data_IF_452881476930
#
_entry.id   IF_452881476930
#
_cell.length_a   1.000
_cell.length_b   1.000
_cell.length_c   1.000
_cell.angle_alpha   90.00
_cell.angle_beta   90.00
_cell.angle_gamma   90.00
#
_symmetry.space_group_name_H-M   'P 1'
#
loop_
_entity.id
_entity.type
_entity.pdbx_description
1 polymer ?
#
# COMPACT_ATOMS: atom_id res chain seq x y z
N UNK A 1 15.62 -11.79 -18.50
CA UNK A 1 16.97 -11.26 -18.07
C UNK A 1 16.14 -9.93 -17.23
N UNK A 2 16.83 -10.15 -15.73
CA UNK A 2 16.26 -8.55 -14.97
C UNK A 2 17.46 -7.35 -16.16
N UNK A 3 16.56 -5.79 -15.92
CA UNK A 3 17.33 -4.82 -16.81
C UNK A 3 17.32 -3.95 -15.49
N UNK A 4 18.53 -3.25 -15.74
CA UNK A 4 19.31 -2.20 -15.06
C UNK A 4 18.63 -0.76 -15.48
N UNK A 5 18.03 -0.20 -14.62
CA UNK A 5 17.73 1.25 -15.12
C UNK A 5 17.52 2.07 -13.96
N UNK A 6 17.32 3.04 -14.47
CA UNK A 6 17.89 4.32 -13.16
C UNK A 6 16.45 4.46 -12.24
N UNK A 7 16.51 4.95 -11.60
CA UNK A 7 14.93 5.30 -10.74
C UNK A 7 13.88 6.36 -11.46
N UNK A 8 14.53 6.98 -12.38
CA UNK A 8 13.57 7.86 -13.06
C UNK A 8 13.29 7.12 -14.04
N UNK A 9 13.74 5.83 -14.98
CA UNK A 9 13.43 4.89 -15.72
C UNK A 9 12.27 4.51 -14.88
N UNK A 10 12.08 4.08 -14.12
CA UNK A 10 11.29 3.06 -13.06
C UNK A 10 10.24 3.94 -12.52
N UNK A 11 10.05 4.82 -12.45
CA UNK A 11 9.37 6.22 -12.07
C UNK A 11 8.25 6.14 -13.76
N UNK A 12 8.74 6.57 -14.41
CA UNK A 12 8.41 6.56 -16.12
C UNK A 12 7.38 5.10 -16.17
N UNK A 13 7.66 3.97 -15.90
CA UNK A 13 6.85 2.93 -16.15
C UNK A 13 5.91 2.65 -15.62
N UNK A 14 5.37 3.84 -14.18
CA UNK A 14 4.08 3.52 -13.89
C UNK A 14 3.31 5.06 -14.26
N UNK A 15 2.11 3.85 -14.36
CA UNK A 15 0.95 4.46 -15.20
C UNK A 15 -0.66 5.05 -14.66
N UNK A 16 -1.13 5.78 -15.44
CA UNK A 16 -2.02 6.23 -14.85
C UNK A 16 -3.09 5.01 -14.17
N UNK A 17 -3.86 5.28 -12.94
CA UNK A 17 -4.14 4.15 -12.22
C UNK A 17 -3.58 3.10 -11.70
N UNK A 18 -2.63 2.61 -11.87
CA UNK A 18 -1.74 1.44 -11.42
C UNK A 18 -1.82 1.17 -10.23
N UNK A 19 -1.99 0.42 -9.50
CA UNK A 19 -2.06 -0.58 -8.52
C UNK A 19 -0.61 -0.48 -7.89
N UNK A 20 0.44 0.20 -7.16
CA UNK A 20 1.25 0.40 -6.56
C UNK A 20 1.63 -0.24 -4.97
N UNK A 21 2.44 -1.25 -5.09
CA UNK A 21 2.72 -1.50 -3.69
C UNK A 21 4.10 -1.65 -3.50
N UNK A 22 4.61 -1.26 -2.13
CA UNK A 22 5.99 -1.45 -1.52
C UNK A 22 6.04 -2.38 -0.17
N UNK A 23 7.13 -3.35 -0.14
CA UNK A 23 7.72 -4.10 0.70
C UNK A 23 8.54 -3.01 2.04
N UNK A 24 7.62 -2.72 2.41
CA UNK A 24 8.18 -1.81 3.52
C UNK A 24 7.89 -2.01 5.31
N UNK A 25 8.85 -1.33 6.26
CA UNK A 25 8.66 -1.26 7.53
C UNK A 25 8.62 -0.18 8.06
N UNK A 26 8.11 0.63 8.57
CA UNK A 26 8.32 2.09 8.50
C UNK A 26 9.89 2.68 7.41
N UNK A 27 10.73 3.01 8.18
CA UNK A 27 12.03 4.08 7.43
C UNK A 27 12.36 2.53 6.61
N UNK A 28 12.76 1.12 6.57
CA UNK A 28 13.45 0.43 6.32
C UNK A 28 11.90 -0.73 4.93
N UNK A 29 13.30 -0.68 4.33
CA UNK A 29 12.94 -1.34 2.46
C UNK A 29 11.99 -0.24 1.67
N UNK A 30 12.09 1.15 2.46
CA UNK A 30 11.32 2.18 1.37
C UNK A 30 12.51 2.59 0.14
N UNK A 31 11.36 2.83 -1.39
CA UNK A 31 12.15 2.62 -2.76
C UNK A 31 12.12 4.13 -2.59
N UNK A 32 13.09 5.00 -1.33
CA UNK A 32 13.01 6.46 -1.26
C UNK A 32 12.82 7.14 -2.83
N UNK A 33 14.26 6.71 -3.88
CA UNK A 33 14.99 7.28 -4.80
C UNK A 33 14.05 7.12 -6.24
N UNK A 34 13.16 5.77 -6.03
CA UNK A 34 11.31 5.92 -6.85
C UNK A 34 10.61 7.23 -6.91
N UNK A 35 10.54 7.15 -5.25
CA UNK A 35 9.37 7.98 -4.73
C UNK A 35 9.53 9.21 -4.79
N UNK A 36 10.79 10.25 -5.16
CA UNK A 36 11.57 11.06 -4.97
C UNK A 36 11.16 11.67 -6.57
N UNK A 37 11.48 10.39 -7.68
CA UNK A 37 11.33 10.40 -8.86
C UNK A 37 9.73 10.50 -9.25
N UNK A 38 8.82 9.76 -8.97
CA UNK A 38 7.77 9.81 -8.85
C UNK A 38 6.98 11.11 -8.68
N UNK A 39 7.30 11.47 -7.09
CA UNK A 39 7.12 13.11 -7.15
C UNK A 39 7.16 14.23 -8.03
N UNK A 40 8.46 14.26 -8.56
CA UNK A 40 9.70 15.11 -9.54
C UNK A 40 8.50 14.93 -10.71
N UNK A 41 8.51 13.88 -11.10
CA UNK A 41 7.53 13.37 -12.28
C UNK A 41 5.99 14.11 -12.27
N UNK A 42 4.83 13.91 -10.93
CA UNK A 42 3.75 14.26 -10.84
C UNK A 42 3.98 15.41 -10.91
N UNK A 43 4.50 16.28 -9.97
CA UNK A 43 4.75 18.31 -9.69
C UNK A 43 4.94 18.17 -11.44
N UNK A 44 5.89 18.07 -11.96
CA UNK A 44 6.52 18.50 -13.56
C UNK A 44 5.20 18.10 -14.59
N UNK A 45 4.84 17.16 -14.44
CA UNK A 45 3.60 16.73 -15.59
C UNK A 45 2.17 16.43 -15.49
N UNK A 46 1.72 16.25 -13.90
CA UNK A 46 0.68 15.57 -13.53
C UNK A 46 0.12 14.39 -13.59
N UNK A 47 1.33 13.64 -14.00
CA UNK A 47 1.29 12.67 -14.05
C UNK A 47 2.31 11.55 -12.94
N UNK A 48 2.18 10.39 -12.55
CA UNK A 48 0.81 9.16 -13.04
C UNK A 48 -0.31 9.95 -11.81
N UNK A 49 -1.13 9.68 -12.11
CA UNK A 49 -2.43 9.95 -11.60
C UNK A 49 -3.21 9.14 -11.22
N UNK A 50 -4.08 9.16 -9.99
CA UNK A 50 -5.44 8.45 -9.53
C UNK A 50 -5.23 6.54 -9.56
N UNK A 51 -3.57 6.32 -8.64
CA UNK A 51 -2.80 5.84 -8.45
C UNK A 51 -3.42 4.83 -7.14
N UNK A 52 -3.64 3.67 -6.98
CA UNK A 52 -4.27 2.82 -5.78
C UNK A 52 -3.04 2.19 -5.05
N UNK A 53 -2.70 2.95 -3.80
CA UNK A 53 -1.87 2.73 -3.34
C UNK A 53 -1.27 1.75 -2.22
N UNK A 54 -0.75 0.81 -2.02
CA UNK A 54 -0.80 -0.09 -0.78
C UNK A 54 0.55 -0.76 0.09
N UNK A 55 0.37 -0.29 0.92
CA UNK A 55 1.62 -1.37 1.74
C UNK A 55 1.20 -2.06 2.97
N UNK A 56 2.04 -3.04 3.84
CA UNK A 56 1.43 -3.78 4.90
C UNK A 56 1.90 -3.07 6.59
N UNK A 57 3.10 -2.32 6.40
CA UNK A 57 3.47 -2.06 7.74
C UNK A 57 4.21 -0.72 8.28
N UNK A 58 3.51 0.26 7.19
CA UNK A 58 4.01 2.00 7.07
C UNK A 58 5.34 1.92 5.96
N UNK A 59 5.17 3.16 5.15
CA UNK A 59 5.96 3.35 4.25
C UNK A 59 6.84 4.94 4.57
N UNK A 60 7.82 5.37 5.12
CA UNK A 60 8.07 6.28 5.75
C UNK A 60 8.84 6.29 7.37
N UNK A 61 9.22 7.62 8.12
CA UNK A 61 9.93 8.02 8.67
C UNK A 61 8.69 8.62 10.07
N UNK A 62 9.02 8.30 11.09
CA UNK A 62 8.50 9.22 12.34
C UNK A 62 8.44 10.89 12.19
N UNK A 63 7.91 11.81 12.03
CA UNK A 63 7.70 13.02 12.17
C UNK A 63 8.97 13.52 13.14
N UNK A 64 9.39 12.93 13.93
CA UNK A 64 11.00 13.62 14.84
C UNK A 64 12.20 12.80 13.79
N UNK A 65 11.90 11.98 13.36
CA UNK A 65 12.61 11.59 12.25
C UNK A 65 13.29 12.07 11.18
N UNK A 66 11.79 12.26 10.49
CA UNK A 66 12.21 13.59 9.49
C UNK A 66 12.95 14.96 9.26
N UNK A 67 12.46 15.09 10.70
CA UNK A 67 13.16 16.84 11.25
C UNK A 67 14.55 16.55 10.86
N UNK A 68 14.91 15.11 11.05
CA UNK A 68 16.34 15.15 10.87
C UNK A 68 16.66 14.81 9.57
N UNK A 69 16.69 14.62 8.72
CA UNK A 69 16.58 14.81 7.00
C UNK A 69 16.54 13.24 6.70
N UNK A 70 15.48 12.09 7.92
CA UNK A 70 15.64 10.97 7.89
C UNK A 70 14.24 10.73 5.96
N UNK A 71 14.16 9.21 5.36
CA UNK A 71 13.45 9.34 4.43
C UNK A 71 11.71 9.90 4.49
N UNK A 72 11.40 10.29 3.96
CA UNK A 72 9.51 11.00 3.51
C UNK A 72 8.93 9.45 3.00
N UNK A 73 9.29 8.53 2.39
CA UNK A 73 8.66 7.62 1.72
C UNK A 73 7.41 8.00 0.96
N UNK A 74 6.01 7.41 2.00
CA UNK A 74 4.67 7.82 1.04
C UNK A 74 4.35 9.38 0.96
N UNK A 75 4.90 10.36 1.61
CA UNK A 75 4.92 11.64 1.47
C UNK A 75 5.32 11.96 0.29
N UNK A 76 6.31 11.45 -0.58
CA UNK A 76 6.51 12.13 -1.92
C UNK A 76 5.16 11.08 -2.76
N UNK A 77 4.57 10.51 -2.83
CA UNK A 77 3.29 9.52 -3.29
C UNK A 77 1.48 10.53 -3.10
N UNK A 78 1.27 11.04 -1.72
CA UNK A 78 0.24 10.72 -0.91
C UNK A 78 -0.32 12.51 -1.50
N UNK A 79 0.34 13.30 -2.74
CA UNK A 79 -0.19 14.36 -3.58
C UNK A 79 -2.08 14.12 -3.49
N UNK A 80 -2.41 15.24 -4.18
CA UNK A 80 -3.50 15.51 -4.52
C UNK A 80 -3.90 15.31 -6.15
N UNK A 81 -4.88 13.94 -6.34
CA UNK A 81 -4.59 13.26 -7.57
C UNK A 81 -3.79 12.17 -8.28
N UNK A 82 -2.44 12.45 -7.16
CA UNK A 82 -1.88 11.10 -7.26
C UNK A 82 -2.44 10.06 -7.05
N UNK A 83 -2.95 9.93 -5.83
CA UNK A 83 -3.66 8.85 -5.46
C UNK A 83 -5.08 9.10 -5.78
N UNK A 84 -5.65 7.71 -5.81
CA UNK A 84 -7.45 7.04 -5.99
C UNK A 84 -7.44 6.95 -4.49
N UNK A 85 -6.64 5.56 -4.08
CA UNK A 85 -6.93 4.92 -3.19
C UNK A 85 -5.64 4.65 -2.44
N UNK A 86 -5.81 4.72 -1.01
CA UNK A 86 -4.91 4.22 -0.30
C UNK A 86 -5.24 2.83 0.55
N UNK A 87 -4.84 2.25 0.69
CA UNK A 87 -4.79 0.61 1.56
C UNK A 87 -3.65 0.41 1.87
N UNK A 88 -3.76 0.21 3.21
CA UNK A 88 -2.65 -0.32 4.14
C UNK A 88 -2.99 -0.52 5.80
N UNK A 89 -2.56 -0.22 6.58
CA UNK A 89 -2.42 -0.87 8.08
C UNK A 89 -2.50 0.24 8.92
N UNK A 90 -1.31 1.34 8.81
CA UNK A 90 -1.59 2.32 9.06
C UNK A 90 -0.76 3.77 8.91
N UNK A 91 -1.36 5.11 9.03
CA UNK A 91 -0.59 6.24 7.85
C UNK A 91 0.04 6.99 9.13
N UNK A 92 0.79 6.42 10.57
CA UNK A 92 1.70 7.22 11.38
C UNK A 92 2.85 7.20 10.87
N UNK A 93 3.29 6.66 9.56
CA UNK A 93 4.83 7.24 9.14
C UNK A 93 4.80 8.42 7.98
N UNK A 94 3.58 8.64 7.99
CA UNK A 94 3.29 10.05 6.67
C UNK A 94 2.53 11.06 7.71
N UNK A 95 2.68 12.20 7.76
CA UNK A 95 2.07 12.45 8.32
C UNK A 95 0.97 13.64 7.42
N UNK A 96 1.89 13.72 6.29
CA UNK A 96 1.21 14.10 4.92
C UNK A 96 0.01 13.72 4.93
N UNK A 97 0.07 12.23 4.25
CA UNK A 97 -0.48 11.15 4.25
C UNK A 97 -2.01 11.28 5.33
N UNK A 98 -1.61 10.83 6.55
CA UNK A 98 -2.78 11.07 7.16
C UNK A 98 -3.64 12.49 7.38
N UNK A 99 -3.21 13.76 7.08
CA UNK A 99 -3.62 14.71 6.93
C UNK A 99 -4.64 14.56 5.68
N UNK A 100 -3.97 14.11 4.70
CA UNK A 100 -4.91 13.99 3.17
C UNK A 100 -6.36 13.05 3.51
N UNK A 101 -5.98 11.96 3.87
CA UNK A 101 -6.76 11.03 4.50
C UNK A 101 -7.87 12.00 5.34
N UNK A 102 -7.77 12.52 6.16
CA UNK A 102 -8.65 13.20 7.44
C UNK A 102 -9.07 14.23 6.82
N UNK A 103 -8.41 14.72 6.01
CA UNK A 103 -9.34 16.34 4.53
C UNK A 103 -10.36 15.48 3.82
N UNK A 104 -10.16 13.97 3.73
CA UNK A 104 -11.16 12.78 2.51
C UNK A 104 -10.58 13.57 1.31
N UNK A 105 -9.50 13.55 0.57
CA UNK A 105 -9.22 13.87 -0.47
C UNK A 105 -9.12 12.78 -1.43
N UNK A 106 -8.90 11.42 -0.74
CA UNK A 106 -8.83 10.47 -1.68
C UNK A 106 -9.55 8.97 -0.69
N UNK A 107 -9.91 7.74 -1.13
CA UNK A 107 -10.52 6.88 -0.55
C UNK A 107 -9.41 5.99 0.53
N UNK A 108 -9.78 5.81 1.62
CA UNK A 108 -8.76 5.26 2.25
C UNK A 108 -9.04 4.01 3.20
N UNK A 109 -8.70 2.79 3.34
CA UNK A 109 -8.88 1.57 3.92
C UNK A 109 -7.59 1.17 5.19
N UNK A 110 -7.83 1.12 6.12
CA UNK A 110 -7.08 0.41 6.86
C UNK A 110 -7.29 -1.16 7.55
N UNK A 111 -6.40 -1.71 6.83
CA UNK A 111 -6.66 -3.51 7.02
C UNK A 111 -5.35 -3.84 8.25
N UNK A 112 -5.83 -4.95 8.73
CA UNK A 112 -4.94 -5.56 9.63
C UNK A 112 -3.88 -6.29 9.03
N UNK A 113 -2.60 -5.67 9.63
CA UNK A 113 -1.04 -5.97 8.95
C UNK A 113 -0.76 -7.13 8.25
N UNK A 114 -1.06 -8.27 9.45
CA UNK A 114 -0.81 -9.28 9.16
C UNK A 114 -1.60 -10.51 8.75
N UNK A 115 -2.54 -9.65 8.26
CA UNK A 115 -3.93 -10.25 7.06
C UNK A 115 -3.25 -9.57 5.83
N UNK A 116 -3.06 -8.62 5.52
CA UNK A 116 -2.63 -8.16 4.81
C UNK A 116 -1.40 -8.59 3.85
N UNK A 117 -0.44 -9.10 4.77
CA UNK A 117 0.80 -10.09 4.48
C UNK A 117 0.29 -11.07 3.87
N UNK A 118 -0.74 -11.98 4.85
CA UNK A 118 -1.32 -13.16 4.12
C UNK A 118 -2.08 -13.01 2.67
N UNK A 119 -2.77 -11.96 2.70
CA UNK A 119 -3.60 -11.93 1.56
C UNK A 119 -2.46 -11.83 0.26
N UNK A 120 -1.23 -11.34 0.53
CA UNK A 120 -0.14 -10.95 -0.58
C UNK A 120 0.53 -13.12 -0.74
N UNK A 121 0.73 -13.00 -0.33
CA UNK A 121 1.34 -14.62 0.09
C UNK A 121 0.41 -15.64 -0.38
N UNK A 122 -1.18 -15.27 -0.64
CA UNK A 122 -2.07 -16.39 -0.88
C UNK A 122 -2.39 -15.97 -2.37
N UNK A 123 -2.22 -14.61 -2.53
CA UNK A 123 -2.04 -13.90 -4.44
C UNK A 123 -0.42 -14.70 -4.57
N UNK A 124 0.37 -14.76 -4.54
CA UNK A 124 1.43 -14.96 -4.70
C UNK A 124 1.43 -16.28 -5.43
N UNK A 125 0.42 -16.96 -4.64
CA UNK A 125 0.04 -18.82 -5.03
C UNK A 125 -0.83 -18.79 -5.53
N UNK A 126 -1.51 -18.02 -6.51
CA UNK A 126 -3.18 -17.87 -7.24
C UNK A 126 -4.06 -17.96 -6.71
N UNK A 127 -4.15 -17.85 -5.45
CA UNK A 127 -5.28 -17.48 -4.67
C UNK A 127 -6.00 -15.44 -4.85
N UNK A 128 -7.46 -15.78 -4.73
CA UNK A 128 -7.55 -14.40 -5.02
C UNK A 128 -7.90 -13.51 -3.35
N UNK A 129 -7.34 -14.57 -2.58
CA UNK A 129 -7.13 -13.47 -1.57
C UNK A 129 -7.61 -15.10 -0.25
N UNK A 130 -7.38 -14.08 1.30
CA UNK A 130 -7.44 -15.13 2.61
C UNK A 130 -8.36 -15.26 3.42
N UNK A 131 -9.07 -16.19 3.53
CA UNK A 131 -9.46 -15.99 4.82
C UNK A 131 -8.92 -16.17 6.50
N UNK A 132 -9.81 -15.01 7.31
CA UNK A 132 -9.56 -14.70 8.31
C UNK A 132 -10.34 -14.68 9.76
N UNK A 133 -9.98 -14.83 11.03
CA UNK A 133 -10.81 -14.38 11.77
C UNK A 133 -10.73 -12.88 12.30
N UNK A 134 -9.47 -12.44 12.17
CA UNK A 134 -8.97 -11.15 12.21
C UNK A 134 -10.02 -9.62 11.98
N UNK A 135 -10.13 -9.27 12.39
CA UNK A 135 -10.91 -8.00 12.35
C UNK A 135 -12.80 -8.37 12.42
N UNK A 136 -12.68 -9.62 12.56
CA UNK A 136 -14.71 -9.52 13.03
C UNK A 136 -14.81 -9.19 14.27
N UNK A 137 -16.35 -8.26 14.03
CA UNK A 137 -16.91 -7.91 15.22
C UNK A 137 -15.80 -6.18 15.67
N UNK A 138 -15.36 -5.70 14.58
CA UNK A 138 -14.34 -4.42 15.05
C UNK A 138 -14.86 -3.92 13.09
N UNK A 139 -13.97 -2.61 13.16
CA UNK A 139 -14.43 -1.59 12.09
C UNK A 139 -13.82 -1.95 10.38
N UNK A 140 -13.09 -3.26 10.90
CA UNK A 140 -12.70 -4.04 9.27
C UNK A 140 -13.54 -4.99 8.93
N UNK A 141 -15.00 -5.36 10.06
CA UNK A 141 -15.59 -6.07 9.29
C UNK A 141 -17.00 -5.81 8.80
N UNK A 142 -16.76 -5.81 7.69
CA UNK A 142 -17.86 -5.39 6.28
C UNK A 142 -19.80 -5.15 6.99
N UNK A 143 -19.61 -5.90 8.30
CA UNK A 143 -21.26 -5.40 9.00
C UNK A 143 -21.05 -3.88 9.95
N UNK A 144 -19.85 -3.62 9.69
CA UNK A 144 -19.78 -2.24 10.44
C UNK A 144 -19.27 -1.36 9.38
N UNK A 145 -17.88 -0.82 9.18
CA UNK A 145 -17.10 -0.16 8.29
C UNK A 145 -16.22 -0.75 7.28
N UNK A 146 -16.32 -1.70 7.48
CA UNK A 146 -15.50 -2.96 6.21
C UNK A 146 -13.98 -2.35 5.95
N UNK A 147 -13.47 -1.78 6.96
CA UNK A 147 -12.48 -1.08 6.77
C UNK A 147 -12.21 0.33 6.48
N UNK A 148 -12.94 0.84 6.04
CA UNK A 148 -13.27 2.42 5.42
C UNK A 148 -12.76 3.14 6.75
N UNK A 149 -11.81 3.85 6.41
CA UNK A 149 -11.45 5.06 7.84
C UNK A 149 -11.87 6.72 7.39
N UNK A 150 -12.03 6.74 6.00
CA UNK A 150 -12.99 8.18 5.66
C UNK A 150 -13.93 7.84 4.72
N UNK A 151 -15.11 9.32 4.78
CA UNK A 151 -16.06 9.28 4.14
C UNK A 151 -15.93 8.50 2.58
N UNK A 152 -14.86 9.17 1.64
CA UNK A 152 -15.03 8.68 0.56
C UNK A 152 -14.54 7.35 0.11
N UNK A 153 -13.96 6.28 1.35
CA UNK A 153 -14.19 4.70 1.85
C UNK A 153 -15.53 4.56 1.28
N UNK A 154 -16.74 5.13 2.79
CA UNK A 154 -17.46 4.37 2.94
C UNK A 154 -18.43 4.15 1.29
N UNK A 155 -18.27 5.72 0.73
CA UNK A 155 -19.25 5.64 -0.35
C UNK A 155 -18.63 4.96 -1.34
N UNK A 156 -17.54 4.45 -1.85
CA UNK A 156 -16.98 3.36 -2.40
C UNK A 156 -17.31 2.11 -2.38
N UNK A 157 -17.49 1.80 -1.25
CA UNK A 157 -18.19 0.87 -0.46
C UNK A 157 -19.76 0.57 -0.38
N UNK A 158 -20.38 1.49 -0.77
CA UNK A 158 -21.92 1.95 -1.07
C UNK A 158 -22.71 1.92 -2.22
N UNK A 159 -21.28 1.90 -3.11
CA UNK A 159 -21.00 1.74 -4.82
C UNK A 159 -20.41 0.06 -4.64
N UNK A 160 -20.54 -0.48 -4.14
CA UNK A 160 -19.76 -2.06 -3.97
C UNK A 160 -18.81 -2.21 -4.34
N UNK A 161 -17.59 -1.31 -3.69
CA UNK A 161 -15.81 -1.52 -4.07
C UNK A 161 -15.55 -2.04 -2.32
N UNK A 162 -15.54 -3.10 -2.19
CA UNK A 162 -15.40 -3.86 -0.74
C UNK A 162 -13.87 -4.90 -1.04
N UNK A 163 -13.00 -4.51 0.11
CA UNK A 163 -11.56 -5.54 0.09
C UNK A 163 -12.26 -5.92 1.07
N UNK A 164 -12.79 -6.70 1.98
CA UNK A 164 -12.99 -7.70 2.92
C UNK A 164 -14.86 -7.48 2.92
N UNK A 165 -15.24 -9.26 2.68
CA UNK A 165 -16.41 -10.26 2.84
C UNK A 165 -16.61 -10.70 3.73
N UNK A 166 -17.54 -10.60 4.65
CA UNK A 166 -18.23 -11.19 5.47
C UNK A 166 -18.77 -12.73 5.29
N UNK A 167 -18.33 -13.65 5.61
CA UNK A 167 -18.24 -15.80 5.39
C UNK A 167 -19.27 -16.11 6.66
N UNK A 168 -20.25 -16.02 6.82
CA UNK A 168 -21.45 -16.35 7.82
C UNK A 168 -20.90 -17.67 8.31
N UNK A 169 -20.86 -18.86 7.81
CA UNK A 169 -20.46 -19.91 7.97
C UNK A 169 -19.82 -20.62 7.12
N UNK A 170 -18.45 -21.18 7.10
CA UNK A 170 -17.36 -21.57 6.70
C UNK A 170 -17.03 -22.68 7.82
N UNK A 171 -17.77 -23.73 7.60
CA UNK A 171 -17.68 -25.01 8.42
C UNK A 171 -17.77 -25.20 9.88
N UNK A 172 -18.95 -24.58 9.87
CA UNK A 172 -19.22 -23.59 11.22
C UNK A 172 -18.67 -22.62 12.59
N UNK A 173 -18.17 -21.86 11.39
CA UNK A 173 -17.30 -21.02 12.00
C UNK A 173 -17.67 -19.52 10.69
N UNK A 174 -17.50 -18.30 11.91
CA UNK A 174 -17.50 -16.84 10.75
C UNK A 174 -16.31 -16.37 10.68
N UNK A 175 -15.61 -16.52 9.44
CA UNK A 175 -14.71 -15.82 8.87
C UNK A 175 -14.93 -14.51 8.38
N UNK A 176 -13.62 -13.77 8.08
CA UNK A 176 -13.36 -12.62 7.26
C UNK A 176 -13.00 -13.07 5.74
N UNK A 177 -13.33 -12.96 4.83
CA UNK A 177 -12.51 -13.01 3.66
C UNK A 177 -11.87 -11.77 2.94
N UNK A 178 -10.54 -11.82 3.08
CA UNK A 178 -9.41 -10.44 2.72
C UNK A 178 -9.24 -10.89 1.33
N UNK A 179 -9.94 -9.65 0.34
CA UNK A 179 -10.03 -9.80 -1.15
C UNK A 179 -8.45 -9.16 -1.75
N UNK A 180 -8.09 -10.49 -2.51
CA UNK A 180 -6.77 -10.08 -3.23
C UNK A 180 -7.02 -8.61 -3.61
N UNK A 181 -5.64 -7.93 -3.85
CA UNK A 181 -5.61 -6.58 -4.42
C UNK A 181 -4.81 -7.27 -5.72
N UNK A 182 -5.04 -6.54 -7.29
CA UNK A 182 -4.50 -6.48 -8.37
C UNK A 182 -3.46 -5.66 -8.38
N UNK A 183 -2.41 -6.06 -8.17
CA UNK A 183 -1.25 -5.37 -8.16
C UNK A 183 -0.13 -5.38 -9.65
N UNK A 184 -0.21 -3.92 -10.23
CA UNK A 184 0.43 -3.94 -11.60
C UNK A 184 1.87 -3.79 -10.84
N UNK A 185 2.31 -2.76 -10.27
CA UNK A 185 4.06 -2.44 -9.94
C UNK A 185 4.08 -3.03 -8.52
N UNK A 186 4.65 -3.53 -8.17
CA UNK A 186 5.47 -3.93 -6.57
C UNK A 186 6.94 -2.86 -6.38
N UNK A 187 7.49 -2.12 -5.77
CA UNK A 187 8.60 -1.70 -5.51
C UNK A 187 9.26 -2.21 -4.45
N UNK A 188 10.41 -2.70 -4.68
CA UNK A 188 11.35 -3.45 -3.66
C UNK A 188 12.44 -3.19 -3.43
N UNK A 189 12.88 -3.03 -2.20
CA UNK A 189 14.24 -2.53 -1.49
C UNK A 189 15.26 -3.52 -1.42
N UNK A 190 16.23 -3.36 -1.87
CA UNK A 190 17.56 -4.67 -1.51
C UNK A 190 19.41 -4.54 -1.67
N UNK A 191 19.48 -5.24 -1.06
CA UNK A 191 21.17 -4.81 -1.09
C UNK A 191 21.72 -4.97 -1.94
N UNK A 192 21.83 -6.33 -2.85
CA UNK A 192 21.67 -6.85 -4.42
C UNK A 192 20.67 -7.40 -4.84
N UNK A 193 20.93 -7.20 -6.34
CA UNK A 193 20.55 -8.09 -7.26
C UNK A 193 21.33 -8.73 -8.36
N UNK A 194 20.86 -10.10 -8.57
CA UNK A 194 21.79 -10.53 -9.71
C UNK A 194 20.81 -10.65 -11.53
N UNK A 195 21.66 -11.22 -12.17
CA UNK A 195 21.38 -10.75 -13.58
C UNK A 195 19.78 -11.31 -13.85
N UNK A 196 19.48 -12.23 -12.85
CA UNK A 196 18.35 -12.94 -12.65
C UNK A 196 16.84 -12.45 -12.56
N UNK A 197 17.27 -11.04 -11.61
CA UNK A 197 16.77 -10.95 -10.70
C UNK A 197 16.17 -11.38 -9.05
N UNK A 198 16.94 -12.22 -8.85
CA UNK A 198 17.12 -12.51 -7.50
C UNK A 198 17.86 -11.69 -6.93
N UNK A 199 17.28 -11.43 -5.32
CA UNK A 199 17.75 -9.93 -4.60
C UNK A 199 17.99 -10.56 -3.79
N UNK A 200 19.00 -9.82 -2.40
CA UNK A 200 19.37 -10.31 -1.08
C UNK A 200 18.52 -8.53 -0.45
N UNK A 201 18.70 -9.47 0.67
CA UNK A 201 18.69 -8.51 1.82
C UNK A 201 19.78 -7.88 3.32
N UNK A 202 20.43 -8.59 3.06
CA UNK A 202 21.39 -8.83 4.30
C UNK A 202 21.55 -7.56 4.83
N UNK A 203 21.88 -6.37 4.52
CA UNK A 203 21.77 -5.24 5.05
C UNK A 203 21.11 -4.39 4.93
N UNK A 204 19.76 -4.81 4.64
CA UNK A 204 18.14 -4.05 5.06
C UNK A 204 18.00 -4.68 6.44
N UNK A 205 17.77 -3.48 7.17
CA UNK A 205 17.07 -4.18 8.73
C UNK A 205 15.67 -4.53 8.79
N UNK A 206 15.26 -5.42 9.04
CA UNK A 206 13.89 -5.60 9.16
C UNK A 206 13.12 -5.99 7.92
N UNK A 207 13.29 -6.92 7.08
CA UNK A 207 13.33 -7.67 5.82
C UNK A 207 12.81 -8.93 5.80
#
# INVERSE_FOLDING_TARGET
>A
MAKLITARDAAEMIQDGDAVTCATFGASGVPEDIFMELEKRFLETGHPRSLTYTHAAGSGSFAALKENGFCRGEDHICHTGMIKRWIASHSACSDFCAKQIADNVYAAWCLPLGTMIHMWREQARGLKGCLSKVGLGTYVDPRFDGGAINQKAKDLINEGETYVEYIPDFRGEEFLFYKGLDIDVALLRGTKMDKHGNMSIEKEPYN
#
